data_IF_491974574474
#
_entry.id   IF_491974574474
#
_cell.length_a   1.000
_cell.length_b   1.000
_cell.length_c   1.000
_cell.angle_alpha   90.00
_cell.angle_beta   90.00
_cell.angle_gamma   90.00
#
_symmetry.space_group_name_H-M   'P 1'
#
loop_
_entity.id
_entity.type
_entity.pdbx_description
1 polymer ?
#
# COMPACT_ATOMS: atom_id res chain seq x y z
N UNK A 1 -10.20 8.36 7.17
CA UNK A 1 -9.35 8.29 6.11
C UNK A 1 -9.28 9.49 5.03
N UNK A 2 -10.47 8.99 4.23
CA UNK A 2 -10.64 9.72 2.89
C UNK A 2 -10.67 11.28 3.25
N UNK A 3 -11.53 11.97 4.14
CA UNK A 3 -11.62 12.91 4.67
C UNK A 3 -10.06 14.03 4.85
N UNK A 4 -9.05 13.05 5.45
CA UNK A 4 -7.76 13.68 5.86
C UNK A 4 -6.79 13.48 4.18
N UNK A 5 -6.89 12.44 3.70
CA UNK A 5 -6.28 12.66 2.50
C UNK A 5 -6.42 13.77 1.13
N UNK A 6 -7.61 14.36 1.16
CA UNK A 6 -8.68 15.40 0.98
C UNK A 6 -7.43 16.75 0.97
N UNK A 7 -7.51 16.40 2.85
CA UNK A 7 -7.14 17.58 3.22
C UNK A 7 -5.59 17.88 3.37
N UNK A 8 -5.21 17.18 2.89
CA UNK A 8 -3.47 17.04 2.91
C UNK A 8 -2.70 17.16 1.64
N UNK A 9 -1.95 18.44 1.45
CA UNK A 9 -1.37 19.00 0.01
C UNK A 9 -0.73 17.74 -0.49
N UNK A 10 -0.79 17.55 -2.22
CA UNK A 10 0.04 16.34 -2.79
C UNK A 10 -0.85 14.81 -2.87
N UNK A 11 -1.17 14.93 -2.13
CA UNK A 11 -2.54 13.41 -1.51
C UNK A 11 -3.91 13.38 -2.15
N UNK A 12 -4.02 14.24 -2.99
CA UNK A 12 -6.00 13.87 -4.19
C UNK A 12 -5.23 12.82 -4.87
N UNK A 13 -4.27 12.26 -5.76
CA UNK A 13 -4.50 10.89 -6.57
C UNK A 13 -5.09 9.88 -5.08
N UNK A 14 -4.30 10.28 -4.20
CA UNK A 14 -4.63 9.16 -3.40
C UNK A 14 -6.18 9.17 -2.67
N UNK A 15 -6.59 10.14 -2.46
CA UNK A 15 -7.95 10.62 -1.66
C UNK A 15 -9.14 10.17 -3.57
N UNK A 16 -8.75 10.06 -4.37
CA UNK A 16 -9.56 9.87 -5.64
C UNK A 16 -9.95 8.46 -5.64
N UNK A 17 -8.33 7.52 -5.71
CA UNK A 17 -8.36 6.00 -5.73
C UNK A 17 -8.56 5.43 -4.42
N UNK A 18 -9.22 6.32 -3.43
CA UNK A 18 -9.92 5.96 -1.91
C UNK A 18 -11.14 6.28 -2.26
N UNK A 19 -12.06 7.22 -3.21
CA UNK A 19 -13.19 7.39 -3.05
C UNK A 19 -13.91 6.22 -4.20
N UNK A 20 -12.80 5.91 -5.14
CA UNK A 20 -13.63 5.40 -5.98
C UNK A 20 -13.43 3.80 -5.72
N UNK A 21 -12.27 3.08 -4.88
CA UNK A 21 -12.78 2.39 -4.14
C UNK A 21 -13.61 1.79 -3.09
N UNK A 22 -13.94 2.87 -2.09
CA UNK A 22 -15.26 2.83 -1.50
C UNK A 22 -16.20 2.83 -2.18
N UNK A 23 -16.78 3.93 -3.58
CA UNK A 23 -17.89 3.88 -3.97
C UNK A 23 -18.19 2.55 -4.63
N UNK A 24 -17.21 1.84 -5.27
CA UNK A 24 -17.19 0.46 -5.72
C UNK A 24 -17.39 -0.97 -4.73
N UNK A 25 -16.72 -0.95 -3.46
CA UNK A 25 -16.99 -1.87 -3.07
C UNK A 25 -18.37 -0.97 -1.86
N UNK A 26 -18.86 -0.36 -1.82
CA UNK A 26 -20.53 -0.21 -1.13
C UNK A 26 -21.21 0.40 -2.03
N UNK A 27 -20.78 0.69 -3.30
CA UNK A 27 -22.30 1.28 -4.14
C UNK A 27 -22.47 0.36 -5.35
N UNK A 28 -21.30 0.23 -5.98
CA UNK A 28 -21.71 -0.58 -7.01
C UNK A 28 -21.73 -2.13 -7.31
N UNK A 29 -20.64 -2.50 -6.35
CA UNK A 29 -19.89 -4.23 -6.07
C UNK A 29 -21.40 -4.68 -5.47
N UNK A 30 -21.88 -6.25 -5.66
CA UNK A 30 -22.43 -7.04 -5.21
C UNK A 30 -21.63 -7.68 -3.35
N UNK A 31 -22.27 -7.48 -2.87
CA UNK A 31 -21.92 -8.26 -1.31
C UNK A 31 -20.70 -9.21 -1.96
N UNK A 32 -21.10 -10.08 -2.79
CA UNK A 32 -19.73 -10.97 -3.17
C UNK A 32 -19.05 -10.62 -3.78
N UNK A 33 -19.12 -10.07 -5.17
CA UNK A 33 -18.13 -8.94 -5.55
C UNK A 33 -17.48 -8.22 -4.76
N UNK A 34 -17.67 -7.65 -4.15
CA UNK A 34 -17.00 -6.92 -2.86
C UNK A 34 -16.36 -7.64 -1.97
N UNK A 35 -16.78 -8.67 -1.58
CA UNK A 35 -15.79 -9.56 -0.92
C UNK A 35 -15.03 -10.26 -1.97
N UNK A 36 -14.86 -10.47 -3.02
CA UNK A 36 -14.26 -10.78 -3.78
C UNK A 36 -13.10 -10.11 -4.16
N UNK A 37 -13.87 -8.75 -4.12
CA UNK A 37 -12.58 -7.40 -4.31
C UNK A 37 -11.31 -7.02 -3.52
N UNK A 38 -12.02 -7.27 -2.01
CA UNK A 38 -11.34 -7.07 -0.93
C UNK A 38 -10.17 -8.24 -0.53
N UNK A 39 -10.53 -9.50 -1.31
CA UNK A 39 -9.53 -10.52 -1.32
C UNK A 39 -8.58 -10.60 -1.89
N UNK A 40 -9.04 -10.15 -3.57
CA UNK A 40 -8.39 -10.25 -4.46
C UNK A 40 -7.15 -8.69 -4.15
N UNK A 41 -7.27 -8.38 -2.92
CA UNK A 41 -6.13 -7.49 -3.06
C UNK A 41 -5.25 -8.02 -1.95
N UNK A 42 -4.91 -9.11 -2.06
CA UNK A 42 -3.87 -9.86 -1.00
C UNK A 42 -3.57 -10.99 -2.00
N UNK A 43 -2.24 -11.68 -1.74
CA UNK A 43 -1.77 -12.64 -2.54
C UNK A 43 -0.98 -13.52 -1.37
N UNK A 44 -1.44 -14.93 -1.42
CA UNK A 44 -0.57 -15.72 -0.44
C UNK A 44 0.50 -16.65 -1.64
N UNK A 45 1.79 -15.44 -2.23
CA UNK A 45 2.57 -15.79 -2.67
C UNK A 45 3.45 -16.89 -1.86
N UNK A 46 3.82 -17.20 -0.69
CA UNK A 46 4.71 -17.97 -0.03
C UNK A 46 3.78 -19.24 0.42
N UNK A 47 2.50 -19.09 0.14
CA UNK A 47 1.51 -20.40 1.15
C UNK A 47 1.55 -20.38 2.84
N UNK A 48 0.36 -20.71 3.05
CA UNK A 48 0.17 -21.15 4.25
C UNK A 48 -0.70 -20.03 4.90
N UNK A 49 -1.30 -20.39 6.35
CA UNK A 49 -1.95 -19.39 7.24
C UNK A 49 -1.59 -18.18 7.49
N UNK A 50 -2.04 -17.35 6.98
CA UNK A 50 -1.99 -15.91 7.72
C UNK A 50 -0.77 -15.23 7.13
N UNK A 51 0.06 -15.62 5.96
CA UNK A 51 1.19 -15.45 4.86
C UNK A 51 0.75 -14.52 3.43
N UNK A 52 -0.67 -14.05 3.38
CA UNK A 52 -0.86 -12.97 2.51
C UNK A 52 -0.56 -11.57 2.45
N UNK A 53 0.06 -11.33 1.36
CA UNK A 53 0.68 -10.18 1.49
C UNK A 53 -0.16 -9.61 0.72
N UNK A 54 -0.33 -8.08 0.64
CA UNK A 54 -0.70 -6.87 -0.49
C UNK A 54 0.33 -7.32 -1.79
N UNK A 55 -0.93 -7.19 -2.65
CA UNK A 55 -0.37 -7.32 -3.87
C UNK A 55 0.11 -6.63 -4.70
N UNK A 56 0.35 -4.72 -3.82
CA UNK A 56 1.20 -3.49 -4.50
C UNK A 56 2.22 -4.53 -4.11
N UNK A 57 2.47 -4.89 -2.34
CA UNK A 57 3.89 -4.94 -2.03
C UNK A 57 4.62 -5.89 -3.11
N UNK A 58 3.80 -7.33 -2.88
CA UNK A 58 4.35 -8.22 -4.49
C UNK A 58 4.64 -7.49 -5.45
N UNK A 59 3.94 -6.50 -6.54
CA UNK A 59 4.23 -6.05 -7.49
C UNK A 59 5.21 -5.05 -7.21
N UNK A 60 5.74 -4.35 -5.80
CA UNK A 60 6.91 -3.36 -5.53
C UNK A 60 8.32 -4.50 -5.96
N UNK A 61 8.45 -5.47 -5.37
CA UNK A 61 9.14 -6.86 -5.19
C UNK A 61 9.24 -6.66 -6.60
N UNK A 62 8.78 -7.27 -7.33
CA UNK A 62 8.52 -8.05 -8.76
C UNK A 62 9.25 -6.47 -9.37
N UNK A 63 8.66 -5.53 -9.18
CA UNK A 63 9.87 -4.53 -9.78
C UNK A 63 11.21 -4.08 -9.96
N UNK A 64 11.52 -4.21 -8.22
CA UNK A 64 12.65 -4.15 -7.64
C UNK A 64 13.41 -4.97 -8.27
N UNK A 65 13.06 -6.21 -8.24
CA UNK A 65 14.02 -7.24 -8.84
C UNK A 65 14.31 -7.07 -10.40
N UNK A 66 13.02 -6.41 -11.18
CA UNK A 66 13.19 -6.35 -12.34
C UNK A 66 14.68 -5.38 -12.70
N UNK A 67 14.21 -3.78 -12.10
CA UNK A 67 14.84 -3.05 -11.96
C UNK A 67 16.64 -3.59 -11.37
N UNK A 68 16.80 -4.45 -11.07
CA UNK A 68 17.71 -4.78 -10.52
C UNK A 68 18.95 -4.99 -11.61
N UNK A 69 17.98 -6.30 -12.29
CA UNK A 69 18.59 -7.09 -13.77
C UNK A 69 18.56 -6.02 -14.78
N UNK A 70 17.87 -4.78 -14.62
CA UNK A 70 18.01 -3.89 -15.25
C UNK A 70 19.50 -2.78 -15.57
N UNK A 71 19.66 -3.01 -13.94
CA UNK A 71 21.14 -2.04 -13.59
C UNK A 71 22.04 -2.74 -13.93
N UNK A 72 22.22 -4.20 -13.73
CA UNK A 72 23.01 -5.06 -14.14
C UNK A 72 23.96 -5.11 -15.48
N UNK A 73 22.87 -4.96 -16.48
CA UNK A 73 23.23 -4.80 -17.59
C UNK A 73 24.45 -3.66 -18.04
N UNK A 74 24.43 -2.82 -17.48
CA UNK A 74 25.06 -1.68 -17.76
C UNK A 74 24.89 -0.62 -19.02
N UNK A 75 25.71 -0.81 -19.85
CA UNK A 75 25.66 -0.03 -21.12
C UNK A 75 24.96 -1.01 -22.44
N UNK A 76 24.74 -2.19 -21.73
CA UNK A 76 23.78 -3.05 -23.26
C UNK A 76 22.20 -2.54 -23.06
N UNK A 77 21.94 -1.47 -22.66
CA UNK A 77 19.91 -1.89 -21.76
C UNK A 77 19.81 -1.11 -23.21
N UNK A 78 18.94 -2.15 -24.03
CA UNK A 78 18.56 -2.04 -25.35
C UNK A 78 16.84 -2.22 -24.88
N UNK A 79 15.76 -1.93 -25.71
CA UNK A 79 14.64 -2.84 -25.34
C UNK A 79 14.61 -4.12 -25.13
N UNK A 80 14.84 -4.67 -26.38
CA UNK A 80 15.03 -6.11 -26.68
C UNK A 80 15.96 -7.06 -25.11
N UNK A 81 16.59 -6.22 -24.65
CA UNK A 81 17.31 -6.94 -23.82
C UNK A 81 16.76 -6.94 -22.31
N UNK A 82 16.29 -5.61 -22.50
CA UNK A 82 15.54 -5.31 -21.09
C UNK A 82 13.82 -6.16 -20.90
N UNK A 83 13.30 -6.35 -21.93
CA UNK A 83 12.18 -7.49 -22.38
C UNK A 83 12.57 -8.64 -22.09
N UNK A 84 13.78 -9.14 -22.66
CA UNK A 84 13.84 -10.35 -22.39
C UNK A 84 13.82 -10.95 -21.19
N UNK A 85 14.91 -9.81 -20.64
CA UNK A 85 15.52 -10.29 -18.97
C UNK A 85 14.15 -9.95 -17.86
N UNK A 86 13.30 -9.18 -18.37
CA UNK A 86 11.92 -8.59 -17.55
C UNK A 86 10.87 -10.08 -17.23
N UNK A 87 10.87 -10.95 -18.28
CA UNK A 87 10.35 -12.43 -18.97
C UNK A 87 10.98 -13.44 -18.39
N UNK A 88 12.55 -13.15 -18.20
CA UNK A 88 13.59 -14.42 -17.56
C UNK A 88 13.31 -14.20 -16.01
N UNK A 89 12.73 -12.98 -15.60
CA UNK A 89 13.27 -13.00 -14.30
C UNK A 89 12.70 -13.37 -13.28
N UNK A 90 11.22 -14.45 -13.36
CA UNK A 90 10.76 -14.91 -12.67
C UNK A 90 11.47 -16.77 -12.70
N UNK A 91 11.55 -16.88 -13.73
CA UNK A 91 12.28 -18.67 -13.96
C UNK A 91 13.86 -18.29 -13.39
N UNK A 92 14.57 -16.96 -13.49
CA UNK A 92 15.61 -17.19 -12.56
C UNK A 92 15.64 -17.37 -11.35
N UNK A 93 14.50 -16.23 -10.88
CA UNK A 93 14.13 -16.81 -9.59
C UNK A 93 14.45 -17.87 -8.85
N UNK A 94 13.23 -18.55 -9.51
CA UNK A 94 13.47 -20.22 -9.42
C UNK A 94 14.28 -21.40 -8.63
N UNK A 95 15.07 -20.96 -10.20
CA UNK A 95 16.47 -21.95 -9.92
C UNK A 95 17.51 -21.56 -9.10
N UNK A 96 17.07 -19.68 -8.44
CA UNK A 96 18.43 -19.83 -7.97
C UNK A 96 17.19 -19.95 -6.41
N UNK A 97 15.96 -20.22 -6.29
CA UNK A 97 15.65 -20.81 -5.04
C UNK A 97 16.04 -22.52 -5.01
N UNK A 98 15.81 -23.18 -5.91
CA UNK A 98 16.49 -24.55 -5.97
C UNK A 98 16.98 -25.14 -5.65
N UNK A 99 18.25 -24.18 -6.53
CA UNK A 99 19.91 -24.42 -6.03
C UNK A 99 20.22 -24.02 -4.92
N UNK A 100 19.53 -22.84 -4.48
CA UNK A 100 20.02 -22.70 -2.74
C UNK A 100 19.47 -23.96 -1.63
N UNK A 101 18.22 -24.88 -1.87
CA UNK A 101 17.34 -25.69 -1.31
C UNK A 101 18.46 -26.62 -1.50
N UNK A 102 18.89 -27.20 -3.08
CA UNK A 102 20.02 -28.29 -3.04
C UNK A 102 21.03 -28.08 -2.54
N UNK A 103 21.61 -27.04 -2.06
CA UNK A 103 23.30 -26.76 -1.59
C UNK A 103 23.05 -26.99 -0.27
N UNK A 104 21.32 -26.52 0.52
CA UNK A 104 21.06 -26.33 1.74
C UNK A 104 21.30 -24.99 2.68
N UNK A 105 21.91 -23.94 2.00
CA UNK A 105 22.44 -22.92 1.65
C UNK A 105 21.00 -22.09 2.97
N UNK A 106 21.55 -21.97 4.27
CA UNK A 106 20.61 -21.55 5.10
C UNK A 106 20.33 -20.31 4.61
N UNK A 107 18.63 -20.25 4.77
CA UNK A 107 18.40 -18.89 3.99
C UNK A 107 18.62 -18.08 4.88
N UNK A 108 19.24 -16.40 4.93
CA UNK A 108 19.49 -15.58 5.61
C UNK A 108 18.39 -15.01 5.95
N UNK A 109 17.65 -15.19 6.80
CA UNK A 109 16.64 -14.48 7.64
C UNK A 109 17.55 -13.78 8.65
N UNK A 110 17.54 -12.55 8.45
CA UNK A 110 18.19 -11.10 8.89
C UNK A 110 16.55 -11.62 10.09
N UNK A 111 16.29 -12.60 10.26
CA UNK A 111 15.60 -11.88 11.76
C UNK A 111 16.22 -11.15 12.43
N UNK A 112 15.95 -9.90 12.40
CA UNK A 112 16.15 -8.60 13.26
C UNK A 112 16.15 -9.24 14.55
N UNK A 113 17.33 -9.13 14.69
CA UNK A 113 18.04 -10.10 15.88
C UNK A 113 17.62 -8.74 17.04
N UNK A 114 16.83 -8.87 17.70
CA UNK A 114 15.98 -8.21 18.85
C UNK A 114 17.63 -8.34 19.45
N UNK A 115 18.29 -7.21 19.32
CA UNK A 115 19.49 -6.49 20.08
C UNK A 115 18.58 -6.97 21.58
N UNK A 116 19.46 -7.15 23.03
CA UNK A 116 19.16 -7.22 24.33
C UNK A 116 18.10 -5.65 24.42
N UNK A 117 17.27 -5.41 24.45
CA UNK A 117 16.68 -4.45 24.46
C UNK A 117 15.98 -3.63 25.97
N UNK A 118 16.28 -4.59 27.09
CA UNK A 118 16.48 -4.52 28.40
C UNK A 118 16.96 -2.75 29.16
N UNK A 119 18.19 -2.58 28.11
CA UNK A 119 18.71 -1.61 28.37
C UNK A 119 18.33 0.11 27.79
N UNK A 120 17.48 -0.78 26.31
CA UNK A 120 16.72 0.58 25.87
C UNK A 120 15.47 0.89 26.57
N UNK A 121 14.47 -0.33 26.90
CA UNK A 121 13.37 -0.36 27.71
C UNK A 121 13.23 -0.18 29.24
N UNK A 122 14.91 0.15 29.94
CA UNK A 122 15.05 0.73 31.10
C UNK A 122 15.10 1.88 31.00
N UNK A 123 15.99 2.58 30.08
CA UNK A 123 16.11 3.89 29.53
C UNK A 123 14.40 4.43 29.47
N UNK A 124 13.67 3.88 28.41
CA UNK A 124 12.80 4.42 28.10
C UNK A 124 11.85 4.65 29.47
N UNK A 125 12.01 3.56 30.48
CA UNK A 125 10.58 3.30 31.74
C UNK A 125 10.99 4.78 32.43
N UNK A 126 12.89 4.76 32.31
CA UNK A 126 13.08 6.13 33.21
C UNK A 126 12.63 7.22 32.82
N UNK A 127 12.26 7.92 31.50
CA UNK A 127 12.25 8.86 30.68
C UNK A 127 10.75 8.99 30.74
N UNK A 128 9.69 7.53 30.36
CA UNK A 128 8.40 7.62 30.62
C UNK A 128 7.92 8.17 32.04
N UNK A 129 8.80 7.76 33.07
CA UNK A 129 8.48 8.06 34.45
C UNK A 129 8.79 9.65 34.99
N UNK A 130 10.23 9.87 34.29
CA UNK A 130 10.29 11.39 34.25
C UNK A 130 9.20 12.45 33.64
N UNK A 131 9.03 12.04 32.42
CA UNK A 131 8.14 13.20 31.29
C UNK A 131 6.44 12.91 31.55
N UNK A 132 6.12 11.32 32.34
CA UNK A 132 4.88 11.68 32.60
C UNK A 132 4.23 11.19 31.17
N UNK A 133 4.24 11.15 30.05
CA UNK A 133 3.91 11.40 28.57
C UNK A 133 1.99 11.45 28.68
N UNK A 134 1.67 10.06 29.03
CA UNK A 134 0.46 9.87 29.73
C UNK A 134 -0.54 10.51 30.70
N UNK A 135 -0.03 11.12 31.66
CA UNK A 135 -0.68 12.23 32.57
C UNK A 135 -2.12 13.35 31.66
N UNK A 136 -2.64 13.27 32.19
CA UNK A 136 -3.81 14.82 31.60
C UNK A 136 -2.92 15.61 31.24
N UNK A 137 -2.18 16.56 30.29
CA UNK A 137 -2.15 17.90 30.42
C UNK A 137 -2.84 18.33 29.42
N UNK A 138 -3.28 19.74 29.81
CA UNK A 138 -4.16 20.46 28.50
C UNK A 138 -4.06 20.79 27.50
N UNK A 139 -2.44 21.16 27.12
CA UNK A 139 -1.82 20.64 26.32
C UNK A 139 -0.98 19.88 26.25
N UNK A 140 -0.94 19.39 24.87
CA UNK A 140 -0.14 17.57 24.17
C UNK A 140 0.96 17.97 23.36
N UNK A 141 0.79 19.10 23.35
CA UNK A 141 1.85 19.73 21.79
C UNK A 141 2.45 20.95 22.28
N UNK A 142 2.99 21.37 23.49
CA UNK A 142 4.09 22.41 23.88
C UNK A 142 5.16 22.46 23.55
N UNK A 143 5.81 21.76 22.84
CA UNK A 143 7.18 21.71 22.00
C UNK A 143 6.87 21.88 20.43
N UNK A 144 5.51 21.41 20.11
CA UNK A 144 5.03 21.72 18.69
C UNK A 144 4.09 22.46 18.19
N UNK A 145 4.04 24.01 18.73
CA UNK A 145 2.77 25.03 18.89
C UNK A 145 2.10 24.78 17.40
N UNK A 146 2.91 24.85 16.54
CA UNK A 146 2.26 24.68 14.81
C UNK A 146 1.46 23.32 14.68
N UNK A 147 1.69 22.18 15.35
CA UNK A 147 0.81 21.03 14.77
C UNK A 147 -0.91 21.10 16.05
N UNK A 148 -1.63 21.16 15.02
CA UNK A 148 -3.04 21.03 15.61
C UNK A 148 -3.21 19.84 15.90
N UNK A 149 -3.87 20.09 17.06
CA UNK A 149 -4.58 18.72 17.61
C UNK A 149 -5.98 17.55 16.98
N UNK A 150 -6.58 18.83 15.84
CA UNK A 150 -7.32 17.94 14.97
C UNK A 150 -6.69 17.93 13.38
N UNK A 151 -6.54 16.81 12.78
CA UNK A 151 -6.24 16.26 11.68
C UNK A 151 -7.02 16.72 10.44
N UNK A 152 -8.10 17.05 10.97
CA UNK A 152 -9.35 17.29 9.89
C UNK A 152 -9.69 19.25 10.24
N UNK A 153 -8.71 19.92 11.15
CA UNK A 153 -9.20 21.35 11.06
C UNK A 153 -8.63 22.29 9.78
N UNK A 154 -7.89 21.78 8.78
CA UNK A 154 -7.73 21.90 7.45
C UNK A 154 -8.63 21.68 6.16
N UNK A 155 -9.79 20.67 6.92
CA UNK A 155 -10.51 20.10 5.75
C UNK A 155 -11.48 21.31 5.77
N UNK A 156 -11.56 21.21 4.66
CA UNK A 156 -12.86 23.04 3.84
C UNK A 156 -13.96 21.77 4.30
N UNK A 157 -14.95 22.31 4.57
CA UNK A 157 -16.22 20.64 4.27
C UNK A 157 -17.11 21.11 3.12
N UNK A 158 -17.25 22.69 2.84
CA UNK A 158 -17.76 22.78 1.52
C UNK A 158 -16.95 22.57 0.02
N UNK A 159 -15.61 22.69 0.01
CA UNK A 159 -14.52 22.46 -0.89
C UNK A 159 -14.72 20.58 -0.80
N UNK A 160 -14.75 19.76 0.48
CA UNK A 160 -15.12 18.43 0.13
C UNK A 160 -16.19 18.18 -0.11
N UNK A 161 -16.85 18.34 0.00
CA UNK A 161 -18.41 17.97 -0.15
C UNK A 161 -18.67 18.65 -2.11
N UNK A 162 -17.78 19.66 -2.46
CA UNK A 162 -17.69 20.25 -4.11
C UNK A 162 -16.68 18.95 -4.62
N UNK A 163 -16.20 18.48 -3.99
CA UNK A 163 -14.67 17.94 -4.59
C UNK A 163 -15.65 16.46 -4.55
N UNK A 164 -16.31 16.02 -3.32
CA UNK A 164 -17.64 14.59 -3.59
C UNK A 164 -18.59 14.69 -4.81
N UNK A 165 -19.16 15.50 -5.22
CA UNK A 165 -20.09 15.74 -5.61
C UNK A 165 -19.39 15.88 -7.20
N UNK A 166 -18.23 16.49 -7.34
CA UNK A 166 -18.00 16.71 -8.75
C UNK A 166 -17.00 15.19 -9.03
N UNK A 167 -16.65 14.34 -8.47
CA UNK A 167 -15.82 12.96 -8.52
C UNK A 167 -17.02 11.80 -8.46
N UNK A 168 -18.03 12.21 -7.88
CA UNK A 168 -19.62 11.68 -7.79
C UNK A 168 -19.59 10.94 -9.24
N UNK A 169 -20.20 12.00 -10.11
CA UNK A 169 -20.04 12.56 -11.62
C UNK A 169 -19.85 11.75 -12.75
N UNK A 170 -18.34 11.91 -12.08
CA UNK A 170 -17.36 11.43 -13.23
C UNK A 170 -16.95 9.99 -13.29
N UNK A 171 -17.31 9.11 -12.12
CA UNK A 171 -17.06 7.42 -11.99
C UNK A 171 -17.83 6.68 -13.02
N UNK A 172 -19.51 7.05 -12.87
CA UNK A 172 -20.24 6.48 -14.07
C UNK A 172 -19.71 7.14 -15.31
N UNK A 173 -19.11 7.47 -16.06
CA UNK A 173 -18.57 8.04 -17.16
C UNK A 173 -17.65 6.75 -17.89
N UNK A 174 -16.96 6.58 -16.84
CA UNK A 174 -15.92 5.38 -17.26
C UNK A 174 -16.64 3.59 -17.23
N UNK A 175 -17.92 3.40 -16.66
CA UNK A 175 -18.45 1.91 -16.70
C UNK A 175 -18.76 1.55 -18.03
N UNK A 176 -18.60 0.84 -17.91
CA UNK A 176 -19.08 -0.11 -19.43
C UNK A 176 -20.70 0.01 -20.21
N UNK A 177 -20.74 0.86 -20.62
CA UNK A 177 -22.25 0.92 -21.16
C UNK A 177 -22.70 -0.59 -21.45
N UNK A 178 -23.88 -0.56 -20.73
CA UNK A 178 -24.39 -1.83 -21.59
C UNK A 178 -24.86 -1.81 -22.49
N UNK A 179 -24.67 -2.63 -23.54
CA UNK A 179 -25.32 -2.52 -25.31
C UNK A 179 -26.29 -2.97 -24.40
N UNK A 180 -27.40 -2.24 -24.85
CA UNK A 180 -28.78 -2.48 -25.37
C UNK A 180 -28.97 -3.84 -25.95
N UNK A 181 -29.37 -4.38 -25.76
CA UNK A 181 -29.96 -5.81 -26.94
C UNK A 181 -30.98 -5.11 -27.81
N UNK A 182 -30.62 -4.35 -28.82
CA UNK A 182 -31.62 -4.38 -29.62
C UNK A 182 -32.15 -5.70 -30.42
N UNK A 183 -33.79 -5.50 -29.80
CA UNK A 183 -34.77 -6.77 -30.17
C UNK A 183 -34.87 -7.29 -31.53
N UNK A 184 -33.75 -8.42 -31.44
CA UNK A 184 -34.27 -9.49 -32.78
C UNK A 184 -35.74 -10.28 -32.72
N UNK A 185 -36.97 -9.13 -33.31
CA UNK A 185 -38.00 -10.16 -34.04
C UNK A 185 -38.50 -9.25 -35.21
#
# INVERSE_FOLDING_TARGET
MLPHFKSTPGFNSYAIEMLINIIHNEVFLSEEEAHQCIWSATNNWQGGIGKNIEIDILQENRNRDIKKQIKSMGANKTNAAVERASRSTGGERKIIENFDQMVRKAKKSSAHTHSRSALDESKILADLREVKPFAYHGNRFDSFPNISYDQLESLDQEDFQRWLGRHKRNIPLNAPQAQDEDDEE
#
